data_IF_268105408419
#
_entry.id   IF_268105408419
#
_cell.length_a   1.000
_cell.length_b   1.000
_cell.length_c   1.000
_cell.angle_alpha   90.00
_cell.angle_beta   90.00
_cell.angle_gamma   90.00
#
_symmetry.space_group_name_H-M   'P 1'
#
loop_
_entity.id
_entity.type
_entity.pdbx_description
1 polymer ?
#
# COMPACT_ATOMS: atom_id res chain seq x y z
N UNK A 1 34.32 -16.11 7.27
CA UNK A 1 33.51 -15.81 6.09
C UNK A 1 33.51 -14.71 5.59
N UNK A 2 33.20 -15.00 4.26
CA UNK A 2 33.27 -13.20 3.33
C UNK A 2 31.98 -13.04 3.46
N UNK A 3 31.41 -11.57 4.17
CA UNK A 3 29.98 -11.30 4.10
C UNK A 3 28.63 -10.98 3.28
N UNK A 4 29.63 -11.49 2.07
CA UNK A 4 28.96 -11.60 1.04
C UNK A 4 27.97 -12.55 0.37
N UNK A 5 27.21 -12.65 -0.19
CA UNK A 5 26.70 -13.85 -0.87
C UNK A 5 27.42 -14.56 -2.26
N UNK A 6 27.38 -15.83 -2.34
CA UNK A 6 28.21 -16.67 -2.88
C UNK A 6 27.75 -16.54 -4.29
N UNK A 7 26.42 -16.80 -4.83
CA UNK A 7 25.89 -16.68 -6.38
C UNK A 7 26.06 -15.08 -6.56
N UNK A 8 26.41 -14.73 -7.42
CA UNK A 8 26.16 -13.48 -8.09
C UNK A 8 24.89 -12.93 -8.57
N UNK A 9 24.05 -13.52 -8.94
CA UNK A 9 22.74 -13.04 -8.72
C UNK A 9 21.88 -12.57 -8.06
N UNK A 10 22.03 -13.52 -6.83
CA UNK A 10 21.56 -12.89 -5.71
C UNK A 10 22.06 -11.85 -4.73
N UNK A 11 23.63 -11.71 -5.48
CA UNK A 11 24.39 -10.43 -4.16
C UNK A 11 23.98 -9.54 -4.79
N UNK A 12 23.72 -9.38 -6.39
CA UNK A 12 23.18 -8.19 -7.23
C UNK A 12 22.13 -7.80 -6.87
N UNK A 13 21.02 -8.67 -6.37
CA UNK A 13 19.79 -8.33 -6.09
C UNK A 13 19.72 -7.92 -4.39
N UNK A 14 20.66 -8.27 -3.57
CA UNK A 14 20.81 -8.10 -2.20
C UNK A 14 21.53 -6.74 -2.08
N UNK A 15 22.58 -6.48 -2.85
CA UNK A 15 23.35 -4.86 -3.01
C UNK A 15 22.30 -4.30 -3.72
N UNK A 16 21.41 -4.00 -4.51
CA UNK A 16 20.69 -3.30 -5.85
C UNK A 16 19.62 -3.59 -4.56
N UNK A 17 19.00 -3.83 -3.95
CA UNK A 17 17.69 -3.50 -3.53
C UNK A 17 17.81 -2.94 -1.82
N UNK A 18 18.68 -4.26 -1.17
CA UNK A 18 18.68 -4.11 0.42
C UNK A 18 19.38 -3.26 1.02
N UNK A 19 20.63 -3.16 0.53
CA UNK A 19 21.89 -2.72 0.73
C UNK A 19 21.98 -1.31 0.68
N UNK A 20 22.39 -0.77 2.13
CA UNK A 20 22.51 0.98 1.93
C UNK A 20 24.16 1.41 1.42
N UNK A 21 23.54 2.43 1.00
CA UNK A 21 25.04 3.42 1.22
C UNK A 21 25.66 3.84 2.09
N UNK A 22 26.88 3.20 2.36
CA UNK A 22 27.40 4.16 3.42
C UNK A 22 28.20 5.16 2.95
N UNK A 23 28.08 6.36 3.17
CA UNK A 23 28.40 7.28 2.82
C UNK A 23 30.29 7.52 3.09
N UNK A 24 30.38 7.16 4.52
CA UNK A 24 31.91 7.17 5.21
C UNK A 24 33.06 6.15 4.18
N UNK A 25 32.26 4.78 3.74
CA UNK A 25 33.09 3.80 3.16
C UNK A 25 32.99 3.95 1.40
N UNK A 26 32.24 4.69 0.65
CA UNK A 26 32.12 5.15 -0.85
C UNK A 26 32.01 3.60 -0.73
N UNK A 27 30.82 3.19 -0.67
CA UNK A 27 30.30 1.39 -0.74
C UNK A 27 28.70 1.15 -0.40
N UNK A 28 28.15 0.24 -0.56
CA UNK A 28 27.47 -0.39 -0.20
C UNK A 28 27.61 -1.31 1.20
N UNK A 29 26.73 -1.55 2.02
CA UNK A 29 26.33 -2.41 2.59
C UNK A 29 26.59 -4.20 2.13
N UNK A 30 27.52 -5.07 2.99
CA UNK A 30 27.46 -6.20 2.73
C UNK A 30 26.40 -6.68 3.13
N UNK A 31 25.95 -8.04 2.70
CA UNK A 31 24.72 -8.76 3.13
C UNK A 31 24.89 -9.44 4.73
N UNK A 32 25.61 -9.14 5.29
CA UNK A 32 26.15 -10.11 6.61
C UNK A 32 26.03 -8.12 7.23
N UNK A 33 26.33 -7.34 6.86
CA UNK A 33 26.06 -6.08 7.45
C UNK A 33 24.22 -5.38 7.22
N UNK A 34 23.79 -5.87 6.78
CA UNK A 34 22.38 -6.09 6.28
C UNK A 34 21.54 -6.77 7.00
N UNK A 35 21.79 -7.66 7.39
CA UNK A 35 21.15 -8.53 8.46
C UNK A 35 21.19 -7.79 10.02
N UNK A 36 22.31 -7.53 10.26
CA UNK A 36 22.96 -7.03 11.32
C UNK A 36 22.12 -5.62 11.57
N UNK A 37 22.64 -4.82 10.78
CA UNK A 37 21.28 -3.76 10.66
C UNK A 37 19.79 -3.92 11.17
N UNK A 38 19.22 -5.01 10.35
CA UNK A 38 17.88 -5.30 10.55
C UNK A 38 18.09 -5.67 12.02
N UNK A 39 18.56 -6.80 12.47
CA UNK A 39 18.30 -7.49 13.99
C UNK A 39 18.81 -6.32 14.90
N UNK A 40 19.85 -5.65 14.79
CA UNK A 40 19.95 -4.41 15.51
C UNK A 40 18.94 -3.17 15.84
N UNK A 41 17.83 -2.81 14.59
CA UNK A 41 16.77 -2.40 14.59
C UNK A 41 15.55 -2.71 15.58
N UNK A 42 15.43 -4.16 15.08
CA UNK A 42 14.31 -4.95 15.93
C UNK A 42 14.49 -5.49 17.09
N UNK A 43 16.24 -5.41 17.91
CA UNK A 43 16.14 -5.89 19.35
C UNK A 43 16.14 -4.39 19.96
N UNK A 44 16.71 -3.65 19.23
CA UNK A 44 16.81 -2.32 19.79
C UNK A 44 15.23 -1.47 19.94
N UNK A 45 14.48 -2.06 19.01
CA UNK A 45 13.08 -1.77 18.98
C UNK A 45 12.15 -2.33 20.14
N UNK A 46 12.41 -3.49 20.52
CA UNK A 46 11.66 -4.60 21.02
C UNK A 46 12.13 -3.82 22.87
N UNK A 47 13.51 -3.72 22.93
CA UNK A 47 14.20 -3.47 24.24
C UNK A 47 13.32 -1.69 24.71
N UNK A 48 13.28 -1.37 23.41
CA UNK A 48 13.33 0.47 24.10
C UNK A 48 11.54 0.45 24.24
N UNK A 49 10.83 -0.17 23.55
CA UNK A 49 9.40 -0.01 23.58
C UNK A 49 8.46 -1.31 23.95
N UNK A 50 9.11 -2.02 24.33
CA UNK A 50 8.23 -3.15 25.16
C UNK A 50 9.21 -3.41 26.24
N UNK A 51 10.34 -3.44 26.40
CA UNK A 51 11.17 -3.98 27.70
C UNK A 51 11.53 -5.52 27.48
N UNK A 52 11.58 -5.69 26.17
CA UNK A 52 11.38 -7.41 26.03
C UNK A 52 12.95 -7.81 25.62
N UNK A 53 13.72 -8.48 25.54
CA UNK A 53 14.83 -8.73 24.76
C UNK A 53 14.90 -10.57 25.23
N UNK A 54 15.21 -11.04 23.77
CA UNK A 54 14.86 -11.90 23.22
C UNK A 54 16.41 -13.10 23.74
N UNK A 55 16.26 -14.21 23.99
CA UNK A 55 16.97 -15.04 24.45
C UNK A 55 18.37 -14.93 23.43
N UNK A 56 19.50 -14.98 23.69
CA UNK A 56 20.56 -14.62 22.87
C UNK A 56 21.03 -15.87 22.24
N UNK A 57 20.88 -16.79 21.63
CA UNK A 57 20.81 -17.69 21.29
C UNK A 57 20.23 -18.45 20.20
N UNK A 58 18.64 -17.69 20.31
CA UNK A 58 17.72 -17.76 19.39
C UNK A 58 18.05 -16.47 18.49
N UNK A 59 18.55 -15.38 18.91
CA UNK A 59 18.64 -14.00 18.00
C UNK A 59 19.78 -14.83 17.18
N UNK A 60 21.00 -15.53 17.76
CA UNK A 60 21.89 -15.79 16.72
C UNK A 60 21.62 -17.01 15.81
N UNK A 61 20.89 -17.71 16.02
CA UNK A 61 19.80 -18.81 14.97
C UNK A 61 18.93 -18.26 14.14
N UNK A 62 18.27 -17.08 14.56
CA UNK A 62 17.41 -16.31 13.58
C UNK A 62 18.34 -15.24 12.54
N UNK A 63 19.48 -15.30 13.01
CA UNK A 63 20.33 -14.09 12.19
C UNK A 63 21.32 -15.23 11.31
N UNK A 64 21.37 -16.19 11.29
CA UNK A 64 22.25 -17.45 10.83
C UNK A 64 20.84 -17.65 9.66
N UNK A 65 19.73 -17.67 9.90
CA UNK A 65 18.93 -18.52 8.96
C UNK A 65 18.57 -17.47 7.76
N UNK A 66 18.04 -16.13 8.61
CA UNK A 66 18.27 -14.83 7.27
C UNK A 66 19.75 -14.76 6.66
N UNK A 67 20.79 -14.53 7.17
CA UNK A 67 22.02 -14.72 6.44
C UNK A 67 21.94 -15.97 5.51
N UNK A 68 21.95 -17.32 5.66
CA UNK A 68 21.63 -18.20 4.67
C UNK A 68 20.61 -18.49 3.88
N UNK A 69 19.69 -17.30 4.16
CA UNK A 69 18.47 -17.25 3.00
C UNK A 69 17.44 -18.01 3.10
N UNK A 70 16.98 -18.98 4.12
CA UNK A 70 16.68 -20.18 4.53
C UNK A 70 15.40 -19.79 5.05
N UNK A 71 15.18 -18.19 6.12
CA UNK A 71 14.16 -17.65 6.18
C UNK A 71 14.16 -15.91 5.62
N UNK A 72 13.19 -15.31 5.52
CA UNK A 72 12.99 -14.15 4.99
C UNK A 72 12.17 -13.40 5.78
N UNK A 73 12.42 -12.62 6.58
CA UNK A 73 11.58 -11.69 7.19
C UNK A 73 11.01 -10.79 5.88
N UNK A 74 10.14 -9.97 6.15
CA UNK A 74 9.67 -9.03 5.31
C UNK A 74 10.69 -8.14 4.50
N UNK A 75 10.83 -8.35 3.28
CA UNK A 75 11.42 -7.65 2.31
C UNK A 75 11.52 -5.79 2.98
N UNK A 76 10.73 -5.95 3.05
CA UNK A 76 10.53 -4.16 3.40
C UNK A 76 10.71 -3.96 4.55
N UNK A 77 10.67 -4.31 5.44
CA UNK A 77 11.44 -4.14 6.66
C UNK A 77 13.16 -4.19 6.71
N UNK A 78 13.52 -5.13 6.10
CA UNK A 78 14.88 -5.39 5.96
C UNK A 78 15.70 -4.61 4.90
N UNK A 79 15.00 -3.94 3.71
CA UNK A 79 15.12 -2.90 3.20
C UNK A 79 14.77 -1.35 4.15
N UNK A 80 14.28 -1.36 4.90
CA UNK A 80 13.81 0.44 6.00
C UNK A 80 14.60 -0.05 7.15
N UNK A 81 14.86 -0.86 8.00
CA UNK A 81 15.29 -1.25 8.92
C UNK A 81 16.59 0.45 9.03
N UNK A 82 16.11 0.65 10.64
CA UNK A 82 17.53 2.19 11.06
C UNK A 82 16.49 3.28 10.74
N UNK A 83 16.98 4.49 10.48
CA UNK A 83 16.33 5.43 10.42
C UNK A 83 14.94 6.01 9.58
N UNK A 84 14.73 5.18 8.33
CA UNK A 84 13.33 5.35 7.67
C UNK A 84 12.16 4.78 8.58
N UNK A 85 12.26 3.60 9.54
CA UNK A 85 11.04 2.88 9.98
C UNK A 85 11.66 3.66 11.80
N UNK A 86 12.31 4.24 12.32
CA UNK A 86 12.90 5.49 13.12
C UNK A 86 11.48 6.16 13.23
N UNK A 87 11.82 6.96 11.86
CA UNK A 87 11.00 8.20 11.19
C UNK A 87 9.67 7.59 10.96
N UNK A 88 9.10 6.87 10.73
CA UNK A 88 7.92 6.13 10.06
C UNK A 88 8.02 4.93 9.64
N UNK A 89 6.78 4.15 11.11
CA UNK A 89 6.92 2.55 10.95
C UNK A 89 6.44 2.11 10.18
N UNK A 90 5.06 2.67 8.90
CA UNK A 90 4.40 2.54 8.19
C UNK A 90 5.27 1.74 6.87
N UNK A 91 6.48 2.37 6.77
CA UNK A 91 7.67 2.26 5.85
C UNK A 91 7.29 0.41 5.89
N UNK A 92 7.77 -0.18 6.93
CA UNK A 92 8.07 -1.48 7.30
C UNK A 92 6.99 -2.52 6.79
N UNK A 93 5.85 -1.90 6.31
CA UNK A 93 4.72 -2.91 6.01
C UNK A 93 4.68 -2.96 4.41
N UNK A 94 4.51 -4.42 3.91
CA UNK A 94 4.30 -4.32 2.48
C UNK A 94 2.96 -3.61 2.12
N UNK A 95 2.09 -4.18 2.10
CA UNK A 95 0.68 -3.47 2.07
C UNK A 95 -0.56 -3.39 3.52
N UNK A 96 -1.44 -3.01 2.68
CA UNK A 96 -2.69 -2.60 3.47
C UNK A 96 -3.86 -2.55 3.09
N UNK A 97 -4.98 -2.62 3.62
CA UNK A 97 -6.47 -2.42 2.99
C UNK A 97 -7.43 -1.50 3.68
N UNK A 98 -7.75 -0.37 2.85
CA UNK A 98 -8.49 0.65 3.31
C UNK A 98 -9.79 0.83 2.52
N UNK A 99 -11.19 0.95 3.57
CA UNK A 99 -12.36 1.08 2.59
C UNK A 99 -12.35 2.45 2.47
N UNK A 100 -13.45 2.93 1.54
CA UNK A 100 -13.57 4.11 1.19
C UNK A 100 -14.41 5.05 1.88
N UNK A 101 -14.64 5.10 3.13
CA UNK A 101 -15.91 4.70 4.04
C UNK A 101 -15.82 6.75 4.92
N UNK A 102 -15.00 6.95 4.86
CA UNK A 102 -15.10 8.71 5.39
C UNK A 102 -13.56 9.16 4.67
N UNK A 103 -13.76 10.63 5.32
CA UNK A 103 -13.48 11.50 4.10
C UNK A 103 -11.67 11.17 4.63
N UNK A 104 -10.93 10.75 5.40
CA UNK A 104 -9.59 10.75 5.66
C UNK A 104 -8.99 9.57 4.81
N UNK A 105 -10.37 8.69 4.14
CA UNK A 105 -9.62 7.41 3.27
C UNK A 105 -8.62 7.82 1.93
N UNK A 106 -9.13 8.96 1.58
CA UNK A 106 -7.91 9.71 0.58
C UNK A 106 -6.53 9.63 0.90
N UNK A 107 -6.79 10.88 2.38
CA UNK A 107 -5.11 11.53 2.33
C UNK A 107 -4.51 10.15 2.80
N UNK A 108 -5.03 9.29 3.40
CA UNK A 108 -4.81 8.24 4.41
C UNK A 108 -3.80 7.37 3.35
N UNK A 109 -4.93 7.06 2.25
CA UNK A 109 -3.73 6.44 1.19
C UNK A 109 -3.24 6.98 0.70
N UNK A 110 -2.65 8.32 0.17
CA UNK A 110 -1.79 9.19 -0.34
C UNK A 110 -0.38 9.17 0.65
N UNK A 111 -0.73 9.13 2.15
CA UNK A 111 0.32 8.96 2.85
C UNK A 111 1.22 7.59 3.16
N UNK A 112 0.26 6.27 3.12
CA UNK A 112 0.71 5.11 3.04
C UNK A 112 1.27 4.79 2.03
N UNK A 113 0.73 5.24 0.64
CA UNK A 113 1.80 5.17 -0.71
C UNK A 113 2.74 5.81 -1.05
N UNK A 114 2.98 6.97 -0.41
CA UNK A 114 4.00 7.45 -0.28
C UNK A 114 4.98 7.10 0.88
N UNK A 115 4.85 6.15 2.13
CA UNK A 115 5.82 5.31 2.37
C UNK A 115 5.94 3.94 2.04
N UNK A 116 5.61 4.04 0.76
CA UNK A 116 6.02 2.87 -0.22
C UNK A 116 5.16 1.51 0.27
N UNK A 117 4.18 1.68 0.88
CA UNK A 117 3.22 0.65 0.82
C UNK A 117 2.01 -0.06 0.40
N UNK A 118 1.59 -0.57 -0.40
CA UNK A 118 0.62 -1.05 -1.31
C UNK A 118 -0.58 -1.17 -0.22
N UNK A 119 -1.52 -0.18 -1.09
CA UNK A 119 -3.04 -0.33 -0.61
C UNK A 119 -3.93 -0.84 -2.00
N UNK A 120 -5.19 -2.22 -1.42
CA UNK A 120 -6.12 -2.63 -1.02
C UNK A 120 -7.40 -1.33 -0.75
N UNK A 121 -8.34 -0.96 -1.99
CA UNK A 121 -9.09 -0.21 -1.14
C UNK A 121 -10.77 -0.82 -1.82
N UNK A 122 -11.47 -0.30 -0.88
CA UNK A 122 -13.16 -0.75 -1.14
C UNK A 122 -13.80 0.47 -1.82
N UNK A 123 -14.45 0.37 -2.52
CA UNK A 123 -15.51 0.96 -3.17
C UNK A 123 -16.91 0.88 -3.43
N UNK A 124 -17.12 -0.03 -2.66
CA UNK A 124 -18.58 -1.04 -2.23
C UNK A 124 -19.43 0.41 -1.95
N UNK A 125 -20.67 0.28 -2.19
CA UNK A 125 -21.64 0.57 -1.94
C UNK A 125 -22.00 1.38 -0.28
N UNK A 126 -21.78 0.08 0.48
CA UNK A 126 -21.92 0.44 2.06
C UNK A 126 -20.56 1.01 2.82
N UNK A 127 -19.66 1.23 1.78
CA UNK A 127 -18.45 1.95 2.56
C UNK A 127 -18.73 3.35 2.06
N UNK A 128 -19.08 4.00 0.95
CA UNK A 128 -18.90 5.08 -0.08
C UNK A 128 -20.33 5.66 0.63
N UNK A 129 -21.58 5.08 0.59
CA UNK A 129 -22.50 5.76 1.05
C UNK A 129 -22.53 6.33 2.76
N UNK A 130 -21.40 5.97 3.25
CA UNK A 130 -20.98 7.07 4.40
C UNK A 130 -20.62 8.12 3.80
N UNK A 131 -19.85 8.39 3.24
CA UNK A 131 -18.98 9.46 2.50
C UNK A 131 -20.06 11.09 3.07
N UNK A 132 -20.12 11.78 3.58
CA UNK A 132 -21.15 13.63 3.17
C UNK A 132 -20.88 13.70 2.04
N UNK A 133 -22.54 13.90 1.86
CA UNK A 133 -23.38 14.75 0.68
C UNK A 133 -22.27 16.15 -0.05
N UNK A 134 -21.66 15.92 -1.11
CA UNK A 134 -21.44 16.88 -1.75
C UNK A 134 -22.04 18.37 -1.26
N UNK A 135 -21.67 19.64 -0.74
CA UNK A 135 -22.60 20.71 -0.82
C UNK A 135 -23.31 20.84 -2.30
N UNK A 136 -24.52 21.61 -2.06
CA UNK A 136 -25.45 22.61 -3.21
C UNK A 136 -24.42 23.54 -3.80
N UNK A 137 -23.61 24.29 -3.02
CA UNK A 137 -22.87 25.12 -3.83
C UNK A 137 -21.35 24.99 -3.17
N UNK A 138 -20.42 25.27 -4.19
CA UNK A 138 -18.83 25.23 -4.04
C UNK A 138 -18.30 25.99 -4.83
N UNK A 139 -17.87 27.34 -4.14
CA UNK A 139 -17.12 28.62 -3.77
C UNK A 139 -16.14 28.78 -4.17
N UNK A 140 -15.34 29.25 -4.46
CA UNK A 140 -13.81 29.82 -4.20
C UNK A 140 -13.87 31.08 -2.84
N UNK A 141 -12.41 30.61 -2.13
CA UNK A 141 -12.83 31.46 -0.78
C UNK A 141 -11.24 32.22 -1.36
N UNK A 142 -10.95 32.86 0.02
CA UNK A 142 -9.39 33.82 0.70
C UNK A 142 -8.82 33.02 0.91
N UNK A 143 -9.01 31.44 1.30
CA UNK A 143 -8.69 30.30 2.37
C UNK A 143 -7.44 30.15 1.41
N UNK A 144 -5.93 29.96 1.89
CA UNK A 144 -4.94 29.44 1.48
C UNK A 144 -4.71 28.27 2.12
N UNK A 145 -4.37 26.84 1.29
CA UNK A 145 -3.77 25.84 1.56
C UNK A 145 -2.09 26.09 1.37
N UNK A 146 -1.67 25.75 2.27
CA UNK A 146 -0.18 25.91 2.06
C UNK A 146 0.66 24.42 2.61
N UNK A 147 1.20 23.86 1.54
CA UNK A 147 2.15 22.74 0.82
C UNK A 147 3.23 22.48 1.27
N UNK A 148 3.40 21.75 3.05
CA UNK A 148 5.02 21.66 3.11
C UNK A 148 5.85 20.54 2.45
N UNK A 149 6.71 20.73 2.19
CA UNK A 149 7.77 19.46 1.56
C UNK A 149 7.94 18.52 2.28
N UNK A 150 6.97 17.76 2.67
CA UNK A 150 7.33 16.71 2.79
C UNK A 150 6.02 15.71 3.07
N UNK A 151 6.07 13.89 3.26
CA UNK A 151 4.91 13.03 2.78
C UNK A 151 3.84 13.27 4.03
N UNK A 152 3.78 13.85 4.81
CA UNK A 152 3.09 14.23 5.96
C UNK A 152 2.30 15.67 5.29
N UNK A 153 2.98 16.49 5.23
CA UNK A 153 2.49 18.10 4.57
C UNK A 153 2.02 17.64 3.10
N UNK A 154 2.20 16.92 2.79
CA UNK A 154 1.62 16.80 1.27
C UNK A 154 0.30 15.94 1.73
N UNK A 155 0.16 15.32 2.19
CA UNK A 155 -0.93 14.15 2.91
C UNK A 155 -2.42 15.62 3.80
N UNK A 156 -1.81 16.05 4.49
CA UNK A 156 -1.69 17.24 5.24
C UNK A 156 -2.84 18.27 4.77
N UNK A 157 -1.84 18.60 3.29
CA UNK A 157 -2.92 19.98 2.45
C UNK A 157 -3.71 19.00 1.64
N UNK A 158 -4.01 17.54 1.29
CA UNK A 158 -5.14 16.82 0.51
C UNK A 158 -6.05 16.95 1.59
N UNK A 159 -5.79 16.55 2.92
CA UNK A 159 -6.62 16.66 3.62
C UNK A 159 -7.45 17.75 3.73
N UNK A 160 -6.75 19.12 4.17
CA UNK A 160 -7.32 20.28 4.10
C UNK A 160 -7.95 20.51 2.86
N UNK A 161 -7.58 20.66 1.56
CA UNK A 161 -8.46 20.67 0.31
C UNK A 161 -9.88 19.93 0.65
N UNK A 162 -9.83 18.26 1.00
CA UNK A 162 -10.64 18.01 0.90
C UNK A 162 -12.02 18.31 1.71
N UNK A 163 -11.36 18.41 3.51
CA UNK A 163 -12.44 19.22 4.42
C UNK A 163 -12.95 20.08 3.62
N UNK A 164 -12.23 21.34 3.11
CA UNK A 164 -12.54 22.46 2.46
C UNK A 164 -13.94 22.73 1.18
N UNK A 165 -13.57 21.58 0.75
CA UNK A 165 -14.47 20.96 -0.45
C UNK A 165 -15.81 20.56 -0.12
N UNK A 166 -15.54 19.00 1.00
CA UNK A 166 -16.92 18.90 1.72
C UNK A 166 -17.66 20.58 2.63
N UNK A 167 -17.43 21.34 2.61
CA UNK A 167 -17.50 22.28 3.08
C UNK A 167 -18.17 23.12 2.23
N UNK A 168 -17.95 23.31 0.68
CA UNK A 168 -18.78 23.88 -0.01
C UNK A 168 -17.55 25.53 -0.36
N UNK A 169 -15.85 25.05 -0.35
CA UNK A 169 -15.24 26.02 0.08
C UNK A 169 -13.77 25.82 -1.19
N UNK A 170 -13.08 26.09 -2.21
CA UNK A 170 -12.26 26.05 -3.24
C UNK A 170 -11.06 26.51 -2.17
N UNK A 171 -10.10 26.69 -1.91
CA UNK A 171 -9.05 27.35 -1.09
C UNK A 171 -7.75 27.59 -2.80
N UNK A 172 -7.41 28.84 -2.50
CA UNK A 172 -6.08 28.44 -3.40
C UNK A 172 -5.00 27.73 -2.67
N UNK A 173 -4.19 27.25 -3.61
CA UNK A 173 -2.83 26.35 -3.35
C UNK A 173 -1.72 27.24 -3.09
N UNK A 174 -1.10 26.99 -2.03
CA UNK A 174 0.62 27.18 -1.99
C UNK A 174 1.76 26.28 -2.09
N UNK A 175 2.05 26.42 -3.14
CA UNK A 175 3.34 24.94 -3.32
C UNK A 175 4.85 26.08 -3.29
N UNK A 176 4.60 27.14 -2.64
CA UNK A 176 6.24 27.65 -2.58
C UNK A 176 7.53 27.14 -2.27
N UNK A 177 6.90 25.98 -1.13
CA UNK A 177 7.96 25.79 -0.36
C UNK A 177 8.32 24.25 -1.12
N UNK A 178 7.45 23.66 -1.49
CA UNK A 178 8.09 22.47 -2.45
C UNK A 178 9.14 22.33 -3.20
N UNK A 179 10.17 21.67 -2.93
CA UNK A 179 11.11 21.53 -3.93
C UNK A 179 11.06 21.42 -5.26
N UNK A 180 12.20 21.53 -6.02
CA UNK A 180 11.61 21.85 -7.80
C UNK A 180 12.05 20.38 -8.17
N UNK A 181 11.67 19.88 -9.41
CA UNK A 181 11.30 18.67 -10.04
C UNK A 181 13.33 18.62 -10.12
N UNK A 182 13.50 17.32 -9.88
CA UNK A 182 14.95 17.03 -9.84
C UNK A 182 15.69 17.28 -9.01
N UNK A 183 15.44 18.12 -8.23
CA UNK A 183 16.16 17.61 -6.45
C UNK A 183 15.71 16.27 -6.17
N UNK A 184 17.49 16.28 -5.19
CA UNK A 184 17.57 14.52 -4.71
C UNK A 184 16.77 14.43 -3.77
N UNK A 185 16.09 13.27 -3.52
CA UNK A 185 15.27 12.66 -2.46
C UNK A 185 16.43 12.43 -1.21
N UNK A 186 16.17 12.81 0.43
CA UNK A 186 17.10 12.39 1.33
C UNK A 186 17.17 10.69 1.85
N UNK A 187 15.60 10.45 1.75
CA UNK A 187 15.32 9.43 2.74
C UNK A 187 15.38 7.77 2.25
N UNK A 188 14.85 7.64 0.61
CA UNK A 188 14.80 6.93 -0.01
C UNK A 188 15.85 6.45 -1.66
N UNK A 189 16.03 7.48 -1.87
CA UNK A 189 17.07 8.13 -3.10
C UNK A 189 15.79 8.04 -4.15
N UNK A 190 16.71 8.57 -5.28
CA UNK A 190 16.10 9.11 -6.16
C UNK A 190 15.61 10.38 -6.24
N UNK A 191 14.92 11.46 -7.48
CA UNK A 191 14.97 12.21 -7.60
C UNK A 191 13.17 12.83 -7.12
N UNK A 192 12.89 14.26 -7.06
CA UNK A 192 11.39 15.15 -6.81
C UNK A 192 11.11 15.48 -8.24
N UNK A 193 9.47 15.01 -8.68
CA UNK A 193 8.99 15.54 -9.83
C UNK A 193 8.82 16.79 -9.60
N UNK A 194 8.79 17.54 -8.43
CA UNK A 194 8.45 18.92 -8.06
C UNK A 194 6.65 18.67 -7.50
N UNK A 195 6.06 19.92 -7.64
CA UNK A 195 4.69 20.29 -7.43
C UNK A 195 3.77 20.14 -8.15
N UNK A 196 3.72 19.55 -9.55
CA UNK A 196 2.71 19.69 -10.75
C UNK A 196 1.86 18.29 -10.24
N UNK A 197 2.47 17.14 -10.22
CA UNK A 197 1.58 15.98 -10.29
C UNK A 197 0.58 16.42 -8.54
N UNK A 198 1.00 16.99 -7.77
CA UNK A 198 0.27 17.80 -7.03
C UNK A 198 -1.25 18.83 -7.02
N UNK A 199 -0.16 19.48 -7.64
CA UNK A 199 -1.64 20.83 -8.39
C UNK A 199 -2.51 19.72 -9.52
N UNK A 200 -1.74 18.90 -9.81
CA UNK A 200 -3.01 17.90 -10.65
C UNK A 200 -3.64 17.26 -10.26
N UNK A 201 -3.75 16.89 -9.00
CA UNK A 201 -4.49 15.99 -8.16
C UNK A 201 -5.59 16.72 -7.39
N UNK A 202 -5.21 17.72 -7.25
CA UNK A 202 -6.05 19.16 -6.49
C UNK A 202 -6.97 19.30 -7.58
N UNK A 203 -6.81 19.95 -8.55
CA UNK A 203 -7.84 20.38 -9.55
C UNK A 203 -8.27 19.27 -10.21
N UNK A 204 -7.98 17.95 -10.21
CA UNK A 204 -9.00 16.51 -10.68
C UNK A 204 -9.52 16.30 -9.55
N UNK A 205 -9.48 16.41 -8.21
CA UNK A 205 -10.23 16.25 -7.24
C UNK A 205 -11.44 17.39 -7.25
N UNK A 206 -11.10 18.82 -7.15
CA UNK A 206 -11.99 20.26 -7.41
C UNK A 206 -12.89 19.61 -8.03
N UNK A 207 -12.55 19.15 -9.64
CA UNK A 207 -13.23 18.88 -10.67
C UNK A 207 -14.06 17.54 -10.30
N UNK A 208 -13.73 16.58 -10.07
CA UNK A 208 -14.74 15.65 -9.15
C UNK A 208 -16.07 16.23 -8.66
N UNK A 209 -16.05 16.56 -7.33
CA UNK A 209 -16.88 17.32 -6.41
C UNK A 209 -17.35 18.64 -7.32
N UNK A 210 -16.61 19.35 -8.14
CA UNK A 210 -18.28 20.26 -8.99
C UNK A 210 -19.18 19.47 -9.46
N UNK A 211 -18.70 18.17 -10.32
CA UNK A 211 -19.61 17.31 -11.16
C UNK A 211 -20.32 16.65 -9.73
N UNK A 212 -20.20 16.74 -8.71
CA UNK A 212 -21.00 16.14 -7.80
C UNK A 212 -21.72 16.90 -6.47
N UNK A 213 -21.95 18.15 -6.97
CA UNK A 213 -22.50 19.09 -6.44
C UNK A 213 -24.38 18.66 -6.31
N UNK A 214 -24.59 18.57 -4.98
CA UNK A 214 -25.62 18.16 -4.30
C UNK A 214 -26.06 16.62 -3.77
N UNK A 215 -24.89 15.79 -4.53
CA UNK A 215 -25.26 14.35 -4.12
C UNK A 215 -23.74 13.72 -3.30
N UNK A 216 -24.14 12.04 -3.17
CA UNK A 216 -22.79 11.85 -2.53
C UNK A 216 -22.15 11.35 -3.89
N UNK A 217 -20.68 11.38 -3.43
CA UNK A 217 -19.63 10.45 -4.47
C UNK A 217 -20.38 9.17 -5.17
N UNK A 218 -19.75 8.95 -6.19
CA UNK A 218 -20.16 7.79 -6.64
C UNK A 218 -19.06 6.74 -6.45
N UNK A 219 -19.38 5.03 -6.21
CA UNK A 219 -18.06 4.58 -6.19
C UNK A 219 -17.17 4.58 -7.63
N UNK A 220 -17.56 4.98 -8.50
CA UNK A 220 -16.37 5.57 -9.69
C UNK A 220 -15.66 6.78 -9.43
N UNK A 221 -16.39 7.65 -9.10
CA UNK A 221 -15.65 8.83 -8.51
C UNK A 221 -14.41 8.70 -7.61
N UNK A 222 -14.68 8.01 -6.59
CA UNK A 222 -14.00 7.61 -5.62
C UNK A 222 -13.00 6.80 -5.62
N UNK A 223 -12.96 5.94 -6.87
CA UNK A 223 -11.97 5.01 -7.57
C UNK A 223 -11.29 6.08 -8.33
N UNK A 224 -11.45 6.87 -9.21
CA UNK A 224 -11.32 7.75 -9.70
C UNK A 224 -10.02 8.71 -8.93
N UNK A 225 -10.61 9.30 -8.19
CA UNK A 225 -9.57 10.08 -6.99
C UNK A 225 -8.41 8.87 -6.51
N UNK A 226 -8.76 8.01 -5.93
CA UNK A 226 -7.98 6.98 -5.45
C UNK A 226 -6.83 6.39 -6.74
N UNK A 227 -7.14 6.25 -7.82
CA UNK A 227 -6.20 6.18 -8.92
C UNK A 227 -5.04 7.55 -8.89
N UNK A 228 -5.96 8.57 -8.95
CA UNK A 228 -4.88 9.70 -9.40
C UNK A 228 -4.03 9.76 -7.97
N UNK A 229 -4.87 9.49 -6.83
CA UNK A 229 -3.54 9.64 -5.95
C UNK A 229 -2.30 8.94 -6.12
N UNK A 230 -2.76 7.98 -6.87
CA UNK A 230 -1.79 6.53 -7.20
C UNK A 230 -0.32 7.05 -8.00
N UNK A 231 -1.05 7.74 -8.84
CA UNK A 231 -0.61 8.48 -10.10
C UNK A 231 0.33 9.52 -9.45
N UNK A 232 0.30 10.43 -8.74
CA UNK A 232 0.86 11.15 -7.72
C UNK A 232 2.31 10.75 -7.32
N UNK A 233 2.22 9.18 -6.46
CA UNK A 233 2.92 9.04 -5.80
C UNK A 233 4.14 8.08 -6.80
N UNK A 234 3.68 7.60 -7.82
CA UNK A 234 4.46 6.93 -8.88
C UNK A 234 5.39 8.26 -9.13
N UNK A 235 4.93 9.41 -9.97
CA UNK A 235 5.53 10.49 -10.58
C UNK A 235 6.62 10.96 -9.54
N UNK A 236 6.08 11.01 -8.21
CA UNK A 236 6.97 11.61 -6.91
C UNK A 236 7.71 10.22 -6.82
N UNK A 237 8.72 9.17 -7.51
CA UNK A 237 9.70 8.60 -7.73
C UNK A 237 9.88 7.57 -6.78
N UNK A 238 8.95 7.60 -5.84
CA UNK A 238 9.06 6.93 -4.25
C UNK A 238 9.29 5.39 -4.97
N UNK A 239 7.87 4.86 -5.66
CA UNK A 239 7.80 3.69 -5.95
C UNK A 239 6.62 3.53 -6.61
N UNK A 240 6.60 2.52 -7.75
CA UNK A 240 5.69 2.28 -8.25
C UNK A 240 4.21 1.49 -7.58
N UNK A 241 3.18 2.96 -7.75
CA UNK A 241 2.08 2.30 -6.54
C UNK A 241 1.58 1.04 -7.11
N UNK A 242 0.95 0.15 -6.35
CA UNK A 242 0.58 -0.94 -5.94
C UNK A 242 -0.71 -1.13 -5.73
N UNK A 243 -2.00 -0.82 -6.05
CA UNK A 243 -3.53 -0.48 -5.93
C UNK A 243 -4.00 -2.28 -6.21
N UNK A 244 -5.60 -2.27 -5.63
CA UNK A 244 -6.46 -2.82 -6.46
C UNK A 244 -7.74 -2.25 -5.69
N UNK A 245 -8.80 -1.91 -6.25
CA UNK A 245 -10.26 -1.52 -6.32
C UNK A 245 -11.26 -2.84 -6.07
N UNK A 246 -11.62 -2.75 -4.97
CA UNK A 246 -13.03 -3.67 -4.82
C UNK A 246 -14.24 -2.71 -5.06
N UNK A 247 -15.51 -3.60 -5.69
CA UNK A 247 -16.70 -2.92 -6.13
C UNK A 247 -17.56 -3.69 -6.27
N UNK A 248 -19.24 -3.81 -5.83
CA UNK A 248 -19.96 -4.17 -5.87
C UNK A 248 -20.56 -4.91 -7.59
N UNK A 249 -21.08 -6.05 -6.90
CA UNK A 249 -21.42 -6.90 -8.31
C UNK A 249 -22.58 -6.03 -9.45
N UNK A 250 -23.13 -5.50 -9.04
CA UNK A 250 -23.80 -4.85 -9.52
C UNK A 250 -23.61 -3.22 -9.67
N UNK A 251 -22.39 -2.68 -10.20
CA UNK A 251 -21.68 -1.67 -10.16
C UNK A 251 -21.51 -1.30 -11.38
N UNK A 252 -22.45 -1.39 -12.55
CA UNK A 252 -22.63 -1.20 -13.96
C UNK A 252 -20.82 0.30 -14.10
N UNK A 253 -20.69 1.29 -13.86
CA UNK A 253 -19.73 1.96 -14.03
C UNK A 253 -18.38 1.86 -13.52
N UNK A 254 -18.50 0.69 -12.48
CA UNK A 254 -17.56 0.10 -12.33
C UNK A 254 -16.84 -0.98 -12.86
N UNK A 255 -17.96 -1.99 -13.39
CA UNK A 255 -17.19 -2.86 -14.66
C UNK A 255 -17.25 -2.21 -15.55
N UNK A 256 -17.67 -1.08 -15.97
CA UNK A 256 -17.33 -0.61 -17.47
C UNK A 256 -16.13 0.19 -17.34
N UNK A 257 -15.29 0.24 -15.94
CA UNK A 257 -14.27 1.75 -15.88
C UNK A 257 -13.12 1.42 -16.97
N UNK A 258 -12.83 -0.15 -17.42
CA UNK A 258 -11.80 -0.24 -18.28
C UNK A 258 -12.16 -0.44 -19.63
N UNK A 259 -13.14 -0.20 -20.25
CA UNK A 259 -14.14 -0.68 -21.17
C UNK A 259 -13.60 0.64 -22.43
N UNK A 260 -13.33 0.18 -23.34
CA UNK A 260 -12.59 0.92 -24.73
C UNK A 260 -12.10 1.52 -24.46
N UNK A 261 -11.54 2.67 -24.83
CA UNK A 261 -10.28 3.68 -24.84
C UNK A 261 -10.00 4.34 -24.01
N UNK A 262 -10.58 3.72 -22.76
CA UNK A 262 -10.45 4.68 -21.14
C UNK A 262 -8.85 4.84 -21.12
N UNK A 263 -7.92 4.66 -21.38
CA UNK A 263 -6.58 5.15 -21.55
C UNK A 263 -6.58 6.57 -21.67
N UNK A 264 -7.44 7.00 -22.90
CA UNK A 264 -7.20 8.06 -23.49
C UNK A 264 -7.71 8.78 -22.60
N UNK A 265 -9.32 8.59 -21.97
CA UNK A 265 -10.11 9.36 -21.00
C UNK A 265 -10.14 9.31 -19.51
N UNK A 266 -9.02 8.67 -19.46
CA UNK A 266 -9.11 7.91 -17.85
C UNK A 266 -8.02 7.40 -17.46
N UNK A 267 -6.31 8.14 -17.66
CA UNK A 267 -5.39 7.36 -17.72
C UNK A 267 -4.91 6.81 -16.62
N UNK A 268 -5.48 7.53 -15.47
CA UNK A 268 -5.18 7.62 -13.86
C UNK A 268 -5.90 5.68 -13.13
N UNK A 269 -6.72 5.59 -14.09
CA UNK A 269 -7.31 4.40 -13.67
C UNK A 269 -6.40 3.02 -14.00
N UNK A 270 -5.22 3.34 -14.55
CA UNK A 270 -3.91 2.24 -15.41
C UNK A 270 -3.55 2.18 -13.59
N UNK A 271 -3.31 2.87 -12.42
CA UNK A 271 -2.89 2.93 -11.26
C UNK A 271 -3.63 1.81 -10.56
N UNK A 272 -4.27 1.07 -10.43
CA UNK A 272 -5.18 0.02 -9.81
C UNK A 272 -5.78 -1.29 -10.68
N UNK A 273 -5.71 -2.25 -9.83
CA UNK A 273 -6.13 -3.68 -11.19
C UNK A 273 -8.01 -3.35 -10.22
N UNK A 274 -8.66 -3.76 -10.75
CA UNK A 274 -10.05 -3.37 -10.11
C UNK A 274 -10.61 -5.29 -10.50
N UNK A 275 -11.27 -5.17 -9.12
CA UNK A 275 -12.12 -6.78 -8.71
C UNK A 275 -13.72 -6.69 -8.36
N UNK A 276 -14.65 -7.51 -8.52
CA UNK A 276 -16.01 -7.42 -8.23
C UNK A 276 -15.62 -8.38 -6.78
N UNK A 277 -16.13 -7.87 -5.85
CA UNK A 277 -16.54 -8.21 -4.23
C UNK A 277 -17.54 -9.06 -4.43
N UNK A 278 -17.28 -10.53 -4.14
CA UNK A 278 -18.40 -11.86 -3.89
C UNK A 278 -18.74 -11.48 -2.43
N UNK A 279 -19.77 -11.09 -2.14
CA UNK A 279 -20.31 -11.43 -0.43
C UNK A 279 -21.18 -12.40 -0.24
N UNK A 280 -21.16 -13.15 -1.88
CA UNK A 280 -22.06 -14.65 -1.35
C UNK A 280 -22.17 -15.72 -2.80
N UNK A 281 -22.06 -16.54 -2.74
CA UNK A 281 -22.10 -17.23 -4.09
C UNK A 281 -23.35 -15.86 -5.55
N UNK A 282 -22.59 -16.02 -6.53
CA UNK A 282 -23.58 -15.11 -7.49
C UNK A 282 -24.90 -16.33 -7.85
N UNK A 283 -25.48 -16.06 -8.67
CA UNK A 283 -26.61 -16.76 -9.39
C UNK A 283 -25.88 -16.87 -10.96
N UNK A 284 -26.40 -17.54 -11.59
CA UNK A 284 -25.19 -18.19 -12.68
C UNK A 284 -25.65 -16.74 -14.17
N UNK A 285 -26.52 -16.65 -13.83
CA UNK A 285 -26.60 -15.16 -14.86
C UNK A 285 -25.85 -13.89 -14.67
N UNK A 286 -25.64 -13.20 -13.20
CA UNK A 286 -24.88 -12.78 -12.99
C UNK A 286 -23.06 -13.04 -12.92
N UNK A 287 -23.04 -14.13 -12.89
CA UNK A 287 -21.74 -14.84 -13.18
C UNK A 287 -21.32 -14.76 -14.30
N UNK A 288 -22.38 -15.37 -15.29
CA UNK A 288 -21.92 -15.00 -16.77
C UNK A 288 -21.94 -13.61 -17.34
N UNK A 289 -22.89 -12.83 -16.71
CA UNK A 289 -22.69 -11.60 -17.57
C UNK A 289 -21.53 -10.98 -17.07
N UNK A 290 -20.84 -11.34 -15.52
CA UNK A 290 -19.62 -10.75 -14.63
C UNK A 290 -18.46 -11.27 -15.94
N UNK A 291 -18.19 -12.56 -16.27
CA UNK A 291 -17.43 -13.02 -17.15
C UNK A 291 -17.38 -12.94 -18.71
N UNK A 292 -18.33 -12.31 -18.72
CA UNK A 292 -19.09 -11.84 -20.39
C UNK A 292 -17.94 -10.12 -20.47
N UNK A 293 -18.44 -9.66 -19.21
CA UNK A 293 -17.93 -8.34 -19.19
C UNK A 293 -15.96 -8.46 -18.86
N UNK A 294 -15.75 -9.39 -18.23
CA UNK A 294 -14.10 -9.27 -18.67
C UNK A 294 -13.47 -9.53 -19.63
N UNK A 295 -14.06 -10.33 -20.46
CA UNK A 295 -13.91 -11.18 -21.71
C UNK A 295 -14.05 -9.97 -22.78
N UNK A 296 -14.45 -9.46 -22.78
CA UNK A 296 -15.32 -8.44 -23.82
C UNK A 296 -14.38 -6.91 -23.89
N UNK A 297 -13.96 -6.79 -22.17
CA UNK A 297 -13.26 -5.61 -22.23
C UNK A 297 -11.66 -5.78 -22.66
N UNK A 298 -11.57 -6.71 -22.84
CA UNK A 298 -10.33 -7.22 -23.21
C UNK A 298 -8.88 -6.60 -22.76
N UNK A 299 -9.00 -5.96 -21.42
CA UNK A 299 -8.05 -5.97 -20.19
C UNK A 299 -8.04 -6.63 -18.96
N UNK A 300 -8.52 -7.76 -18.90
CA UNK A 300 -8.49 -8.53 -18.11
C UNK A 300 -8.74 -8.50 -17.04
N UNK A 301 -9.67 -7.62 -16.58
CA UNK A 301 -10.32 -6.82 -16.06
C UNK A 301 -11.61 -6.75 -16.13
N UNK A 302 -12.80 -6.94 -14.65
CA UNK A 302 -12.48 -6.96 -13.37
C UNK A 302 -12.29 -8.10 -12.96
N UNK A 303 -11.22 -8.58 -12.13
CA UNK A 303 -10.75 -10.12 -11.43
C UNK A 303 -12.24 -9.91 -10.29
N UNK A 304 -11.97 -11.22 -9.56
CA UNK A 304 -13.09 -11.99 -9.29
C UNK A 304 -12.30 -11.72 -7.57
N UNK A 305 -12.78 -11.19 -6.52
CA UNK A 305 -12.51 -11.16 -4.96
C UNK A 305 -13.91 -12.16 -4.48
N UNK A 306 -12.96 -13.05 -3.59
CA UNK A 306 -14.49 -13.54 -2.74
C UNK A 306 -14.45 -13.65 -1.16
N UNK A 307 -14.84 -12.73 -1.29
CA UNK A 307 -15.22 -12.33 0.21
C UNK A 307 -15.73 -13.18 1.32
N UNK A 308 -16.87 -14.01 0.93
CA UNK A 308 -17.33 -15.30 1.30
C UNK A 308 -16.73 -16.30 1.81
N UNK A 309 -15.56 -16.68 0.57
CA UNK A 309 -14.33 -17.49 0.66
C UNK A 309 -13.66 -17.03 1.79
N UNK A 310 -12.88 -15.79 1.76
CA UNK A 310 -12.50 -15.44 3.14
C UNK A 310 -12.72 -15.52 4.63
N UNK A 311 -13.72 -15.22 4.41
CA UNK A 311 -14.77 -14.61 5.38
C UNK A 311 -14.54 -16.62 6.32
N UNK A 312 -14.86 -17.73 5.65
CA UNK A 312 -14.38 -19.13 5.38
C UNK A 312 -13.66 -19.37 5.88
N UNK A 313 -12.29 -19.06 4.88
CA UNK A 313 -11.08 -19.20 5.50
C UNK A 313 -11.16 -18.63 6.81
N UNK A 314 -11.40 -17.67 7.18
CA UNK A 314 -11.05 -16.77 8.56
C UNK A 314 -11.76 -17.62 9.65
N UNK A 315 -12.43 -18.07 9.37
CA UNK A 315 -13.55 -19.01 10.64
C UNK A 315 -12.62 -20.77 10.66
N UNK A 316 -11.84 -20.84 9.49
CA UNK A 316 -11.26 -22.12 9.72
C UNK A 316 -10.67 -23.05 10.71
N UNK A 317 -9.67 -21.71 11.47
CA UNK A 317 -9.37 -22.19 12.66
C UNK A 317 -9.34 -21.43 13.91
N UNK A 318 -10.66 -20.80 13.74
CA UNK A 318 -10.74 -19.83 15.23
C UNK A 318 -10.23 -19.06 15.35
N UNK A 319 -9.08 -18.47 14.05
CA UNK A 319 -8.31 -17.26 14.78
C UNK A 319 -8.56 -15.71 14.42
N UNK A 320 -9.65 -15.84 13.75
CA UNK A 320 -9.94 -14.88 12.84
C UNK A 320 -11.81 -14.64 13.14
N UNK A 321 -12.17 -13.46 13.54
CA UNK A 321 -13.12 -13.63 13.24
C UNK A 321 -13.70 -13.32 12.06
N UNK A 322 -14.98 -14.24 11.49
CA UNK A 322 -15.70 -14.92 10.17
C UNK A 322 -16.42 -13.62 9.80
N UNK A 323 -16.95 -13.05 10.41
CA UNK A 323 -18.32 -11.68 10.70
C UNK A 323 -17.52 -10.41 10.05
N UNK A 324 -16.34 -10.52 9.84
CA UNK A 324 -15.34 -9.27 9.07
C UNK A 324 -15.73 -9.20 7.79
N UNK A 325 -16.14 -8.41 6.80
CA UNK A 325 -16.36 -8.20 5.46
C UNK A 325 -14.51 -8.02 5.25
N UNK A 326 -13.69 -8.99 4.76
CA UNK A 326 -11.91 -8.65 4.68
C UNK A 326 -12.64 -8.23 3.07
N UNK A 327 -11.22 -7.08 2.90
CA UNK A 327 -10.77 -6.85 1.69
C UNK A 327 -9.49 -7.47 1.47
N UNK A 328 -8.67 -6.99 0.55
CA UNK A 328 -7.60 -8.08 0.48
C UNK A 328 -6.18 -6.61 0.07
N UNK A 329 -4.81 -7.02 -0.02
CA UNK A 329 -3.86 -6.29 -0.38
C UNK A 329 -3.72 -6.05 -1.85
N UNK A 330 -2.61 -5.67 -2.45
CA UNK A 330 -3.13 -5.10 -4.31
C UNK A 330 -2.90 -6.24 -5.09
N UNK A 331 -1.83 -7.58 -4.33
CA UNK A 331 -1.97 -8.30 -5.19
C UNK A 331 -3.04 -9.77 -4.73
N UNK A 332 -4.09 -9.76 -4.12
CA UNK A 332 -5.24 -10.45 -3.41
C UNK A 332 -4.53 -11.65 -2.92
N UNK A 333 -3.35 -11.91 -2.48
CA UNK A 333 -2.61 -13.30 -1.81
C UNK A 333 -3.22 -13.32 -0.32
N UNK A 334 -3.86 -12.12 0.47
CA UNK A 334 -3.66 -11.10 2.06
C UNK A 334 -4.93 -11.07 1.78
N UNK A 335 -5.72 -11.58 2.88
CA UNK A 335 -7.10 -10.92 3.52
C UNK A 335 -6.73 -10.36 4.68
N UNK A 336 -7.45 -9.40 4.49
CA UNK A 336 -7.49 -7.63 5.55
C UNK A 336 -8.22 -7.21 5.86
N UNK A 337 -8.38 -7.34 7.14
CA UNK A 337 -9.20 -6.37 8.14
C UNK A 337 -9.85 -4.90 7.33
N UNK A 338 -10.70 -3.99 7.57
CA UNK A 338 -11.00 -2.51 7.53
C UNK A 338 -9.28 -1.99 8.00
N UNK A 339 -8.74 -1.29 7.61
CA UNK A 339 -7.68 -0.20 8.23
C UNK A 339 -6.37 -1.81 8.72
N UNK A 340 -6.40 -2.63 8.33
CA UNK A 340 -5.06 -3.69 8.42
C UNK A 340 -3.99 -3.47 7.54
N UNK A 341 -2.83 -3.41 8.12
CA UNK A 341 -1.41 -3.67 7.45
C UNK A 341 -1.21 -5.53 7.27
N UNK A 342 0.07 -5.51 6.16
CA UNK A 342 0.38 -6.95 6.23
C UNK A 342 1.71 -6.63 6.54
N UNK A 343 2.46 -7.77 6.80
CA UNK A 343 4.00 -7.88 6.88
C UNK A 343 4.14 -9.02 6.45
N UNK A 344 5.03 -9.43 5.23
CA UNK A 344 5.42 -10.90 4.66
C UNK A 344 6.36 -11.20 5.27
N UNK A 345 6.98 -12.84 5.26
CA UNK A 345 7.55 -13.30 5.56
C UNK A 345 7.79 -14.63 4.17
N UNK A 346 8.85 -15.30 3.97
CA UNK A 346 8.85 -16.13 3.55
C UNK A 346 10.29 -17.21 3.87
N UNK A 347 9.26 -18.93 3.95
CA UNK A 347 10.34 -19.92 3.90
C UNK A 347 10.90 -20.21 2.51
N UNK A 348 12.66 -20.63 2.54
CA UNK A 348 12.91 -20.87 0.72
C UNK A 348 12.99 -22.45 1.30
N UNK A 349 12.45 -23.10 0.42
CA UNK A 349 12.45 -24.41 0.40
C UNK A 349 13.61 -25.25 -0.81
N UNK A 350 14.56 -25.96 -0.79
CA UNK A 350 15.29 -25.96 -1.17
C UNK A 350 15.21 -27.66 -1.83
N UNK A 351 16.23 -28.40 -3.07
CA UNK A 351 16.16 -29.19 -3.13
C UNK A 351 16.31 -30.90 -1.76
N UNK A 352 16.92 -30.40 -0.87
CA UNK A 352 17.72 -31.11 0.10
C UNK A 352 16.91 -31.35 1.24
N UNK A 353 15.30 -30.43 1.24
CA UNK A 353 14.75 -29.79 2.65
C UNK A 353 13.96 -31.24 2.66
N UNK A 354 13.48 -31.68 3.87
CA UNK A 354 12.57 -32.43 4.16
C UNK A 354 11.26 -32.15 4.52
N UNK A 355 10.50 -32.91 5.63
CA UNK A 355 9.58 -31.92 6.14
C UNK A 355 9.92 -31.53 6.88
N UNK A 356 10.92 -32.02 8.25
CA UNK A 356 11.54 -31.67 9.38
C UNK A 356 12.01 -30.42 9.19
N UNK A 357 12.69 -30.13 8.06
CA UNK A 357 13.80 -28.96 8.39
C UNK A 357 12.42 -28.19 7.32
N UNK A 358 11.50 -28.34 6.62
CA UNK A 358 10.24 -27.38 6.02
C UNK A 358 9.58 -26.58 7.31
N UNK A 359 9.34 -28.09 8.36
CA UNK A 359 8.88 -27.58 9.52
C UNK A 359 9.34 -26.81 10.50
N UNK A 360 10.60 -26.48 10.63
CA UNK A 360 11.59 -25.91 11.83
C UNK A 360 12.03 -24.52 10.88
N UNK A 361 11.90 -24.27 9.86
CA UNK A 361 11.90 -23.31 8.69
C UNK A 361 10.79 -22.34 8.87
N UNK A 362 9.64 -22.90 9.22
CA UNK A 362 8.34 -22.02 9.68
C UNK A 362 8.02 -21.64 10.59
N UNK A 363 8.61 -22.72 11.84
CA UNK A 363 8.95 -22.04 13.31
C UNK A 363 9.49 -20.84 13.34
N UNK A 364 10.78 -21.02 12.71
CA UNK A 364 11.45 -19.70 12.84
C UNK A 364 11.26 -18.27 11.66
N UNK A 365 10.50 -18.65 10.76
CA UNK A 365 9.98 -17.62 10.17
C UNK A 365 8.75 -16.80 10.90
N UNK A 366 8.48 -17.33 12.22
CA UNK A 366 7.14 -17.06 12.78
C UNK A 366 8.12 -15.92 13.85
N UNK A 367 9.17 -16.57 14.10
CA UNK A 367 10.30 -15.68 15.40
C UNK A 367 10.87 -14.44 14.53
N UNK A 368 11.18 -14.38 13.39
CA UNK A 368 11.93 -13.76 12.56
C UNK A 368 11.35 -12.29 12.23
N UNK A 369 10.10 -12.69 12.56
CA UNK A 369 9.30 -11.33 12.32
C UNK A 369 9.45 -10.16 13.33
N UNK A 370 9.82 -10.91 14.38
CA UNK A 370 9.97 -9.19 15.71
C UNK A 370 9.42 -8.28 15.97
N UNK A 371 8.06 -8.51 15.41
CA UNK A 371 7.04 -7.41 16.05
C UNK A 371 5.69 -7.82 15.73
N UNK A 372 6.03 -9.42 15.62
CA UNK A 372 4.16 -9.53 15.66
C UNK A 372 3.63 -8.90 17.12
N UNK A 373 2.85 -8.25 16.92
CA UNK A 373 1.48 -7.69 18.00
C UNK A 373 0.66 -8.55 18.00
N UNK A 374 0.67 -9.40 18.99
CA UNK A 374 -0.42 -10.29 19.30
C UNK A 374 -1.22 -9.39 19.95
#
# INVERSE_FOLDING_TARGET
>A
MSGTIENPYENFIALSRYARWLEKENRRETWQETVDRYFDFMLNHLDKNLNYKPDSKLVEELKQNVFFRNVMPSMRAVMTAGAALERDHVAGYNCSFIPVDNVRSFDETMYILMCGTGVGFSVEYKYVNKLPAVPETIEKTSTIVVVEDSKQGWARAYRELLSLLWAGQIPAIDVSKLRPAGARLKTMGGRSSGPQPLINLFDFTIKVFKNAVGRQLKPIECHDIMCKIGEVVVVGGVRRSAMISLSNINDIEMAAAKHGNWWEQNPQRSLSNNSVAYSRKPDMAQFIAEWKSLYDSKSGERGIYNVAAAQKQAAKYGRRDSEVHYGTNPCSEIILRPYQFCNLSEVVIRENDDMTSVAKKVEDRKSTRLNSSH
#
